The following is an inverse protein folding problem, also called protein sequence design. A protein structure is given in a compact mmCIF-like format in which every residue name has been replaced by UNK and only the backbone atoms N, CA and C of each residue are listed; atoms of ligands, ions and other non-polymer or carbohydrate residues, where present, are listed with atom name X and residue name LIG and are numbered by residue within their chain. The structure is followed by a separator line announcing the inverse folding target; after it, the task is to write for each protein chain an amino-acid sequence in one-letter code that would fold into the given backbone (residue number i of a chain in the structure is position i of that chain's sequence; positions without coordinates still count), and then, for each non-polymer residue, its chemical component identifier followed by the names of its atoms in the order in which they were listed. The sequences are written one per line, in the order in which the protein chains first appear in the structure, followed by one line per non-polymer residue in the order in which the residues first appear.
data_IF_408697293524
#
_entry.id   IF_408697293524
#
_cell.length_a   1.000
_cell.length_b   1.000
_cell.length_c   1.000
_cell.angle_alpha   90.00
_cell.angle_beta   90.00
_cell.angle_gamma   90.00
#
_symmetry.space_group_name_H-M   'P 1'
#
loop_
_entity.id
_entity.type
_entity.pdbx_description
1 polymer ?
#
# COMPACT_ATOMS: atom_id res chain seq x y z
N UNK A 1 20.29 -18.26 8.29
CA UNK A 1 19.31 -17.79 8.67
C UNK A 1 18.70 -16.90 8.36
N UNK A 2 17.57 -16.89 7.21
CA UNK A 2 16.50 -18.14 6.98
C UNK A 2 15.19 -17.29 7.86
N UNK A 3 14.79 -16.44 7.80
CA UNK A 3 13.12 -16.00 7.39
C UNK A 3 12.24 -15.36 6.06
N UNK A 4 12.54 -15.73 5.56
CA UNK A 4 11.49 -15.75 4.32
C UNK A 4 9.83 -16.51 4.96
N UNK A 5 9.47 -15.26 5.45
CA UNK A 5 7.88 -15.50 6.23
C UNK A 5 6.62 -15.02 5.40
N UNK A 6 6.26 -15.76 4.55
CA UNK A 6 4.65 -15.58 4.10
C UNK A 6 3.91 -15.15 5.10
N UNK A 7 3.12 -14.01 4.70
CA UNK A 7 2.08 -13.49 5.37
C UNK A 7 1.61 -14.94 6.38
N UNK A 8 1.21 -15.27 7.81
CA UNK A 8 1.14 -16.68 7.94
C UNK A 8 -0.30 -16.69 8.21
N UNK A 9 -1.16 -17.23 7.31
CA UNK A 9 -2.56 -17.45 7.44
C UNK A 9 -3.42 -17.54 9.30
N UNK A 10 -4.33 -16.56 9.34
CA UNK A 10 -4.43 -17.15 10.80
C UNK A 10 -5.13 -18.74 11.10
N UNK A 11 -4.73 -18.88 12.36
CA UNK A 11 -4.63 -20.38 12.88
C UNK A 11 -6.35 -20.36 12.97
N UNK A 12 -6.80 -21.52 12.11
CA UNK A 12 -7.73 -21.93 11.68
C UNK A 12 -8.69 -22.23 13.15
N UNK A 13 -9.76 -21.65 13.57
CA UNK A 13 -10.13 -21.87 15.05
C UNK A 13 -10.95 -23.16 15.05
N UNK A 14 -10.80 -23.82 15.77
CA UNK A 14 -11.06 -25.09 15.65
C UNK A 14 -12.27 -25.05 17.17
N UNK A 15 -13.67 -25.29 16.45
CA UNK A 15 -15.13 -25.40 17.03
C UNK A 15 -15.31 -23.75 17.42
N UNK A 16 -15.19 -22.66 16.74
CA UNK A 16 -16.04 -21.66 16.78
C UNK A 16 -17.19 -21.37 16.18
N UNK A 17 -17.94 -21.37 16.79
CA UNK A 17 -19.56 -21.31 16.39
C UNK A 17 -19.20 -19.77 15.75
N UNK A 18 -19.04 -20.14 13.47
CA UNK A 18 -19.15 -18.56 12.76
C UNK A 18 -20.42 -18.08 13.06
N UNK A 19 -21.46 -18.24 13.81
CA UNK A 19 -23.19 -17.54 13.50
C UNK A 19 -22.56 -16.70 14.78
N UNK A 20 -22.30 -17.60 16.39
CA UNK A 20 -22.14 -16.38 17.12
C UNK A 20 -20.92 -15.69 17.03
N UNK A 21 -20.12 -15.85 16.35
CA UNK A 21 -18.95 -14.79 15.58
C UNK A 21 -19.53 -13.57 15.15
N UNK A 22 -20.31 -13.86 14.33
CA UNK A 22 -21.21 -12.51 13.96
C UNK A 22 -21.88 -11.93 14.41
N UNK A 23 -22.45 -12.89 15.65
CA UNK A 23 -23.61 -12.21 16.18
C UNK A 23 -24.51 -12.72 16.16
N UNK A 24 -24.71 -13.47 14.62
CA UNK A 24 -26.05 -13.71 14.31
C UNK A 24 -27.02 -14.86 14.49
N UNK A 25 -28.77 -14.81 14.08
CA UNK A 25 -28.98 -16.56 14.28
C UNK A 25 -28.49 -17.44 13.15
N UNK A 26 -28.66 -18.97 13.37
CA UNK A 26 -28.43 -19.71 12.11
C UNK A 26 -29.18 -19.56 10.89
N UNK A 27 -30.50 -18.88 11.21
CA UNK A 27 -31.63 -18.33 10.23
C UNK A 27 -31.03 -17.46 9.47
N UNK A 28 -30.24 -16.30 9.52
CA UNK A 28 -29.98 -15.50 9.19
C UNK A 28 -29.60 -15.31 7.92
N UNK A 29 -30.47 -14.28 7.31
CA UNK A 29 -30.61 -14.06 5.66
C UNK A 29 -29.37 -13.31 5.31
N UNK A 30 -28.60 -13.41 4.13
CA UNK A 30 -27.39 -13.02 3.63
C UNK A 30 -27.29 -11.71 3.79
N UNK A 31 -28.22 -10.80 4.17
CA UNK A 31 -28.32 -9.47 4.18
C UNK A 31 -27.93 -9.13 5.27
N UNK A 32 -28.25 -9.87 6.43
CA UNK A 32 -28.04 -9.40 8.14
C UNK A 32 -26.45 -10.10 8.17
N UNK A 33 -26.57 -11.19 7.79
CA UNK A 33 -24.74 -11.54 7.84
C UNK A 33 -23.59 -10.70 7.49
N UNK A 34 -24.04 -10.08 6.23
CA UNK A 34 -24.00 -8.52 5.60
C UNK A 34 -23.47 -7.57 6.88
N UNK A 35 -24.81 -7.04 7.12
CA UNK A 35 -24.68 -6.06 7.77
C UNK A 35 -24.02 -6.03 9.05
N UNK A 36 -24.10 -7.37 9.85
CA UNK A 36 -23.33 -7.28 10.86
C UNK A 36 -22.11 -7.89 11.14
N UNK A 37 -21.63 -8.52 9.66
CA UNK A 37 -19.77 -8.38 9.57
C UNK A 37 -19.39 -6.82 9.51
N UNK A 38 -20.30 -5.96 8.43
CA UNK A 38 -19.89 -4.50 8.34
C UNK A 38 -19.60 -4.07 10.09
N UNK A 39 -20.86 -3.98 11.18
CA UNK A 39 -20.45 -3.69 12.53
C UNK A 39 -19.60 -4.04 12.84
N UNK A 40 -19.26 -5.35 13.23
CA UNK A 40 -18.19 -5.76 13.71
C UNK A 40 -17.08 -5.31 13.50
N UNK A 41 -16.95 -5.58 11.95
CA UNK A 41 -15.89 -5.08 11.34
C UNK A 41 -15.25 -3.85 11.99
N UNK A 42 -15.71 -2.89 11.85
CA UNK A 42 -15.86 -1.41 12.48
C UNK A 42 -15.69 -1.19 13.81
N UNK A 43 -16.19 -2.27 14.43
CA UNK A 43 -15.83 -2.28 16.25
C UNK A 43 -14.65 -2.55 16.31
N UNK A 44 -14.17 -3.81 15.50
CA UNK A 44 -12.50 -4.50 15.81
C UNK A 44 -11.67 -4.34 14.88
N UNK A 45 -11.67 -3.05 14.39
CA UNK A 45 -10.89 -2.49 13.29
C UNK A 45 -9.17 -1.95 14.17
N UNK A 46 -8.56 -2.65 14.00
CA UNK A 46 -7.18 -2.50 14.65
C UNK A 46 -6.69 -0.97 14.80
N UNK A 47 -7.09 0.27 13.61
CA UNK A 47 -6.79 1.42 13.54
C UNK A 47 -7.69 2.19 14.44
N UNK A 48 -8.89 1.68 14.97
CA UNK A 48 -10.06 2.64 16.27
C UNK A 48 -9.44 1.87 17.68
N UNK A 49 -8.84 0.73 17.59
CA UNK A 49 -8.11 -0.11 19.02
C UNK A 49 -7.08 1.15 19.57
N UNK A 50 -7.00 0.95 20.78
CA UNK A 50 -6.11 1.40 21.90
C UNK A 50 -4.78 0.66 21.69
N UNK A 51 -3.51 0.81 21.60
CA UNK A 51 -2.42 0.45 21.12
C UNK A 51 -2.34 -1.01 22.32
N UNK A 52 -2.45 -0.95 23.41
CA UNK A 52 -3.15 -1.96 24.42
C UNK A 52 -3.44 -3.28 24.07
N UNK A 53 -4.92 -2.57 22.80
CA UNK A 53 -5.76 -4.19 22.69
C UNK A 53 -5.29 -3.98 21.42
N UNK A 54 -4.65 -3.81 20.65
CA UNK A 54 -3.81 -3.64 18.77
C UNK A 54 -4.36 -5.51 18.89
N UNK A 55 -3.85 -6.25 19.15
CA UNK A 55 -3.74 -7.46 19.01
C UNK A 55 -5.14 -8.47 19.47
N UNK A 56 -5.34 -7.89 20.31
CA UNK A 56 -7.01 -8.45 20.61
C UNK A 56 -8.13 -8.01 19.27
N UNK A 57 -7.91 -6.53 18.91
CA UNK A 57 -8.38 -6.25 17.94
C UNK A 57 -8.55 -7.13 16.28
N UNK A 58 -7.13 -7.40 16.52
CA UNK A 58 -6.79 -7.71 15.40
C UNK A 58 -7.13 -9.16 14.97
N UNK A 59 -6.96 -10.06 16.18
CA UNK A 59 -7.61 -11.54 16.51
C UNK A 59 -8.93 -11.38 16.38
N UNK A 60 -9.80 -10.99 16.75
CA UNK A 60 -11.30 -10.62 16.66
C UNK A 60 -11.50 -10.21 15.27
N UNK A 61 -11.11 -9.31 14.74
CA UNK A 61 -11.40 -8.98 13.39
C UNK A 61 -10.86 -10.14 11.80
N UNK A 62 -9.93 -10.56 12.17
CA UNK A 62 -9.55 -11.72 11.57
C UNK A 62 -10.96 -12.71 11.81
N UNK A 63 -11.20 -13.33 12.87
CA UNK A 63 -12.14 -14.03 13.06
C UNK A 63 -13.43 -14.07 12.48
N UNK A 64 -13.92 -12.75 12.59
CA UNK A 64 -15.09 -12.25 12.10
C UNK A 64 -15.34 -12.01 10.52
N UNK A 65 -13.94 -11.73 9.87
CA UNK A 65 -13.22 -11.93 8.70
C UNK A 65 -13.88 -12.97 7.90
N UNK A 66 -13.39 -14.03 8.49
CA UNK A 66 -13.19 -15.41 8.63
C UNK A 66 -14.60 -16.02 8.42
N UNK A 67 -15.38 -15.72 9.79
CA UNK A 67 -16.66 -15.97 9.22
C UNK A 67 -17.53 -15.76 8.54
N UNK A 68 -17.60 -14.45 8.08
CA UNK A 68 -18.02 -14.01 7.14
C UNK A 68 -17.41 -14.46 5.72
N UNK A 69 -16.63 -14.84 5.64
CA UNK A 69 -16.10 -15.43 4.19
C UNK A 69 -16.54 -17.05 4.00
N UNK A 70 -16.89 -17.77 4.73
CA UNK A 70 -17.73 -18.50 4.69
C UNK A 70 -19.11 -18.33 5.22
N UNK A 71 -19.24 -17.42 5.34
CA UNK A 71 -21.15 -17.54 5.74
C UNK A 71 -21.47 -16.69 4.87
N UNK A 72 -20.71 -15.82 4.28
CA UNK A 72 -21.31 -15.07 2.76
C UNK A 72 -21.91 -15.33 1.63
N UNK A 73 -21.10 -17.01 1.47
CA UNK A 73 -21.02 -17.94 0.26
C UNK A 73 -21.99 -19.13 0.27
N UNK A 74 -23.35 -19.37 -0.29
CA UNK A 74 -24.37 -20.05 0.27
C UNK A 74 -23.46 -21.32 -0.02
N UNK A 75 -22.61 -21.87 -0.76
CA UNK A 75 -22.22 -23.25 -1.22
C UNK A 75 -20.97 -23.10 0.14
N UNK A 76 -20.36 -21.81 0.39
CA UNK A 76 -19.77 -22.24 1.63
C UNK A 76 -20.63 -22.91 2.95
N UNK A 77 -21.51 -21.88 3.39
CA UNK A 77 -22.35 -21.83 4.54
C UNK A 77 -23.14 -22.94 4.49
N UNK A 78 -23.56 -23.52 3.30
CA UNK A 78 -24.25 -25.01 2.90
C UNK A 78 -23.06 -26.28 3.74
N UNK A 79 -21.80 -26.01 2.58
CA UNK A 79 -20.70 -26.71 3.62
C UNK A 79 -20.56 -26.91 4.95
N UNK A 80 -20.87 -25.84 5.43
CA UNK A 80 -20.47 -25.48 7.10
C UNK A 80 -21.61 -26.32 8.27
N UNK A 81 -22.62 -26.23 7.47
CA UNK A 81 -24.11 -26.23 8.04
C UNK A 81 -24.09 -27.69 7.72
N UNK A 82 -23.42 -28.90 7.07
CA UNK A 82 -23.71 -30.19 7.50
C UNK A 82 -22.41 -30.49 7.71
N UNK A 83 -21.32 -30.18 7.87
CA UNK A 83 -20.09 -31.25 8.65
C UNK A 83 -19.71 -29.81 9.51
N UNK A 84 -20.62 -28.96 9.90
CA UNK A 84 -19.29 -28.63 10.89
C UNK A 84 -18.29 -27.73 11.40
N UNK A 85 -17.49 -28.04 10.48
CA UNK A 85 -16.10 -28.55 9.80
C UNK A 85 -15.66 -27.06 8.96
N UNK A 86 -14.45 -26.02 9.10
CA UNK A 86 -14.58 -24.86 9.08
C UNK A 86 -13.29 -25.50 7.70
N UNK A 87 -12.44 -26.64 7.97
CA UNK A 87 -11.64 -26.95 7.30
C UNK A 87 -12.18 -27.29 5.97
N UNK A 88 -13.17 -27.94 5.88
CA UNK A 88 -14.04 -28.49 4.35
C UNK A 88 -14.44 -27.00 3.70
N UNK A 89 -14.54 -25.78 3.99
CA UNK A 89 -15.32 -24.98 3.91
C UNK A 89 -14.08 -23.75 2.35
N UNK A 90 -12.91 -24.31 2.35
CA UNK A 90 -11.92 -23.89 1.94
C UNK A 90 -11.33 -25.20 0.29
N UNK A 91 -11.41 -26.71 1.25
CA UNK A 91 -10.68 -27.85 0.39
C UNK A 91 -10.86 -27.94 -0.86
N UNK A 92 -12.00 -27.44 -1.58
CA UNK A 92 -11.89 -27.57 -2.66
C UNK A 92 -11.76 -26.68 -3.64
N UNK A 93 -11.69 -24.98 -3.14
CA UNK A 93 -10.93 -23.65 -3.57
C UNK A 93 -9.58 -23.43 -3.48
N UNK A 94 -8.57 -24.50 -4.31
CA UNK A 94 -7.10 -24.13 -4.06
C UNK A 94 -6.77 -22.13 -4.29
N UNK A 95 -7.69 -21.56 -4.77
CA UNK A 95 -8.00 -20.21 -5.18
C UNK A 95 -8.15 -19.12 -4.54
N UNK A 96 -8.90 -19.03 -3.41
CA UNK A 96 -9.40 -18.39 -2.36
C UNK A 96 -8.19 -17.10 -1.83
N UNK A 97 -8.02 -16.43 -3.03
CA UNK A 97 -7.85 -14.68 -2.85
C UNK A 97 -8.59 -14.19 -1.91
N UNK A 98 -8.39 -13.51 -0.54
CA UNK A 98 -9.20 -12.82 0.01
C UNK A 98 -9.14 -11.34 -0.24
N UNK A 99 -7.80 -11.28 -1.21
CA UNK A 99 -7.50 -9.57 -1.65
C UNK A 99 -8.94 -9.14 -3.50
N UNK A 100 -9.40 -10.55 -3.73
CA UNK A 100 -10.04 -10.58 -5.00
C UNK A 100 -11.50 -10.84 -4.69
N UNK A 101 -11.87 -11.56 -3.05
CA UNK A 101 -12.77 -11.82 -2.17
C UNK A 101 -13.42 -10.08 -1.84
N UNK A 102 -12.25 -9.48 -1.63
CA UNK A 102 -12.77 -8.19 -0.82
C UNK A 102 -12.98 -7.09 -1.82
N UNK A 103 -12.24 -6.65 -3.12
CA UNK A 103 -12.47 -6.26 -4.21
C UNK A 103 -13.68 -6.14 -4.85
N UNK A 104 -14.27 -7.51 -4.81
CA UNK A 104 -15.59 -7.95 -5.32
C UNK A 104 -16.63 -7.59 -4.22
N UNK A 105 -16.59 -8.13 -3.45
CA UNK A 105 -17.64 -7.72 -2.11
C UNK A 105 -17.76 -6.00 -1.94
N UNK A 106 -16.77 -5.04 -1.90
CA UNK A 106 -16.65 -3.39 -1.95
C UNK A 106 -16.80 -2.61 -3.63
N UNK A 107 -16.88 -3.43 -4.77
CA UNK A 107 -16.93 -3.06 -6.26
C UNK A 107 -18.15 -2.25 -6.40
N UNK A 108 -19.17 -2.45 -6.01
CA UNK A 108 -20.26 -1.80 -5.74
C UNK A 108 -20.40 -0.99 -4.91
N UNK A 109 -19.79 -1.14 -3.77
CA UNK A 109 -20.10 0.08 -3.05
C UNK A 109 -18.80 1.21 -2.90
N UNK A 110 -17.82 1.41 -3.45
CA UNK A 110 -16.81 1.91 -4.06
C UNK A 110 -16.57 1.63 -5.03
N UNK A 111 -17.13 2.41 -6.04
CA UNK A 111 -17.00 2.70 -7.44
C UNK A 111 -16.56 3.78 -7.93
N UNK A 112 -16.28 3.41 -9.39
CA UNK A 112 -16.44 5.07 -10.16
C UNK A 112 -17.02 5.66 -10.15
N UNK A 113 -18.36 5.18 -10.57
CA UNK A 113 -19.62 6.45 -9.94
C UNK A 113 -19.72 6.72 -9.01
N UNK A 114 -19.72 5.85 -7.84
CA UNK A 114 -20.03 6.99 -6.83
C UNK A 114 -18.83 8.01 -6.30
N UNK A 115 -17.62 7.47 -6.46
CA UNK A 115 -16.82 8.26 -6.75
C UNK A 115 -16.96 9.58 -7.48
N UNK A 116 -17.66 9.59 -8.34
CA UNK A 116 -17.95 10.84 -9.42
C UNK A 116 -19.20 11.48 -8.84
N UNK A 117 -20.27 10.82 -8.38
CA UNK A 117 -21.51 11.40 -7.41
C UNK A 117 -20.95 11.93 -6.52
N UNK A 118 -20.11 11.30 -5.63
CA UNK A 118 -19.83 12.40 -4.41
C UNK A 118 -18.83 13.37 -4.83
N UNK A 119 -18.38 13.31 -5.63
CA UNK A 119 -17.07 14.86 -6.52
C UNK A 119 -18.08 15.72 -6.98
N UNK A 120 -19.15 15.41 -7.76
CA UNK A 120 -20.32 16.43 -7.65
C UNK A 120 -21.49 16.68 -7.12
N UNK A 121 -21.58 15.90 -5.58
CA UNK A 121 -22.31 16.49 -4.38
C UNK A 121 -21.32 17.56 -3.53
N UNK A 122 -19.96 17.14 -3.38
CA UNK A 122 -19.12 17.83 -2.82
C UNK A 122 -18.83 19.04 -3.55
N UNK A 123 -18.06 19.28 -4.84
CA UNK A 123 -17.83 20.41 -5.40
C UNK A 123 -18.83 21.51 -5.82
N UNK A 124 -18.37 22.65 -4.99
CA UNK A 124 -19.00 23.70 -5.33
C UNK A 124 -20.02 23.90 -4.08
N UNK A 125 -20.66 22.96 -2.96
CA UNK A 125 -21.20 22.78 -2.35
C UNK A 125 -21.09 23.54 -1.29
N UNK A 126 -22.00 23.95 0.25
CA UNK A 126 -21.29 24.83 1.15
C UNK A 126 -20.50 24.01 2.42
N UNK A 127 -20.29 22.87 1.97
CA UNK A 127 -19.44 21.98 2.58
C UNK A 127 -18.22 22.20 2.08
N UNK A 128 -17.55 22.16 0.69
CA UNK A 128 -16.38 21.93 0.75
C UNK A 128 -15.89 23.98 0.86
N UNK A 129 -17.07 24.75 0.72
CA UNK A 129 -16.37 26.03 1.24
C UNK A 129 -16.30 26.09 2.81
N UNK A 130 -16.78 25.54 3.42
CA UNK A 130 -16.32 25.70 4.33
C UNK A 130 -14.91 24.92 5.18
N UNK A 131 -15.06 23.36 4.53
CA UNK A 131 -14.07 23.08 4.77
C UNK A 131 -12.57 23.21 4.20
N UNK A 132 -12.61 24.48 2.84
CA UNK A 132 -12.36 25.08 2.40
C UNK A 132 -11.26 26.36 3.63
N UNK A 133 -12.67 27.12 3.94
CA UNK A 133 -12.01 28.38 4.92
C UNK A 133 -11.99 27.39 6.53
N UNK A 134 -11.97 26.22 6.84
CA UNK A 134 -11.09 25.65 7.77
C UNK A 134 -9.69 25.18 7.68
N UNK A 135 -9.37 24.78 6.39
CA UNK A 135 -8.30 24.74 6.02
C UNK A 135 -7.63 25.56 5.92
N UNK A 136 -8.40 26.97 5.35
CA UNK A 136 -7.29 28.57 4.96
C UNK A 136 -6.95 28.91 6.42
N UNK A 137 -8.11 28.24 7.60
CA UNK A 137 -7.44 29.35 9.06
C UNK A 137 -6.54 28.23 9.87
N UNK A 138 -6.58 27.27 9.48
CA UNK A 138 -6.02 26.11 10.14
C UNK A 138 -4.82 25.87 9.85
N UNK A 139 -3.85 26.25 8.22
CA UNK A 139 -3.12 26.08 7.90
C UNK A 139 -2.21 27.71 7.66
N UNK A 140 -3.09 28.69 8.13
CA UNK A 140 -3.27 30.45 7.76
C UNK A 140 -2.40 30.88 6.53
N UNK A 141 -3.38 30.55 5.67
CA UNK A 141 -3.11 30.22 4.04
C UNK A 141 -2.38 30.06 3.54
N UNK A 142 -1.58 29.13 3.80
CA UNK A 142 -0.73 28.20 3.23
C UNK A 142 -1.13 27.33 2.13
N UNK A 143 -1.22 27.44 1.05
CA UNK A 143 -1.77 26.95 -0.58
C UNK A 143 -1.76 25.53 -0.56
N UNK A 144 -0.67 24.81 0.00
CA UNK A 144 0.40 23.86 -0.44
C UNK A 144 -0.60 23.07 0.63
N UNK A 145 -0.89 23.30 1.84
CA UNK A 145 -1.70 22.54 2.97
C UNK A 145 -3.16 22.29 2.61
N UNK A 146 -3.45 23.57 2.31
CA UNK A 146 -4.68 23.11 1.71
C UNK A 146 -5.34 22.50 0.72
N UNK A 147 -4.52 22.41 -0.36
CA UNK A 147 -4.57 21.76 -1.19
C UNK A 147 -4.39 20.30 -0.97
N UNK A 148 -3.72 19.68 0.27
CA UNK A 148 -3.35 18.59 0.19
C UNK A 148 -4.30 17.97 1.33
N UNK A 149 -5.32 19.03 1.94
CA UNK A 149 -6.61 18.88 3.15
C UNK A 149 -8.25 18.72 2.70
N UNK A 150 -7.97 19.29 1.83
CA UNK A 150 -9.43 19.38 1.02
C UNK A 150 -9.98 18.41 -0.20
N UNK A 151 -10.77 17.89 0.33
CA UNK A 151 -11.67 16.66 -0.17
C UNK A 151 -11.31 16.44 -1.55
N UNK A 152 -10.97 15.93 -2.58
CA UNK A 152 -11.43 15.92 -4.32
C UNK A 152 -10.44 16.91 -4.45
N UNK A 153 -9.86 17.84 -4.08
CA UNK A 153 -8.97 19.12 -4.98
C UNK A 153 -7.94 18.35 -6.09
N UNK A 154 -8.25 19.30 -6.86
CA UNK A 154 -7.10 19.20 -8.26
C UNK A 154 -6.70 20.40 -8.12
N UNK A 155 -5.29 20.98 -8.14
CA UNK A 155 -5.05 21.55 -8.33
C UNK A 155 -4.67 22.58 -9.70
N UNK A 156 -4.92 21.51 -10.56
CA UNK A 156 -4.99 22.02 -12.07
C UNK A 156 -6.49 22.61 -11.85
N UNK A 157 -7.60 22.06 -11.28
CA UNK A 157 -8.87 22.57 -11.75
C UNK A 157 -9.29 23.68 -10.82
N UNK A 158 -8.95 23.53 -9.30
CA UNK A 158 -9.73 24.36 -8.22
C UNK A 158 -8.85 25.04 -7.95
N UNK A 159 -7.84 25.71 -8.26
CA UNK A 159 -6.79 26.78 -7.97
C UNK A 159 -7.34 27.84 -7.87
N UNK A 160 -8.12 28.32 -8.76
CA UNK A 160 -8.52 29.36 -9.22
C UNK A 160 -10.12 30.05 -8.55
N UNK A 161 -10.78 28.35 -8.71
CA UNK A 161 -12.33 28.52 -7.97
C UNK A 161 -11.75 28.98 -5.70
N UNK A 162 -10.91 27.63 -5.69
CA UNK A 162 -10.86 27.97 -4.37
C UNK A 162 -10.34 29.60 -3.90
N UNK A 163 -9.22 29.74 -4.77
CA UNK A 163 -8.55 31.68 -4.25
C UNK A 163 -10.00 32.62 -4.82
N UNK A 164 -10.80 32.69 -5.55
CA UNK A 164 -12.29 32.94 -5.57
C UNK A 164 -13.10 33.37 -4.22
N UNK A 165 -13.28 31.89 -3.97
CA UNK A 165 -14.16 31.39 -2.42
C UNK A 165 -13.36 32.50 -1.38
N UNK A 166 -12.10 32.10 -1.53
CA UNK A 166 -10.53 32.83 -0.16
C UNK A 166 -10.95 33.95 -0.17
N UNK A 167 -10.90 34.90 -1.39
CA UNK A 167 -10.89 36.35 -1.39
C UNK A 167 -12.23 36.79 -1.01
N UNK A 168 -13.44 36.15 -1.94
CA UNK A 168 -15.04 36.22 -1.14
C UNK A 168 -15.09 36.41 0.60
N UNK A 169 -14.74 35.39 1.15
CA UNK A 169 -14.62 35.13 2.41
C UNK A 169 -13.92 36.13 3.13
N UNK A 170 -12.83 36.53 2.59
CA UNK A 170 -12.06 37.39 3.16
C UNK A 170 -12.95 39.19 2.81
N UNK A 171 -13.22 39.70 2.15
CA UNK A 171 -14.10 40.44 1.87
C UNK A 171 -15.19 40.81 2.58
N UNK A 172 -15.43 39.40 2.88
CA UNK A 172 -16.95 39.06 3.65
C UNK A 172 -16.85 39.35 5.14
N UNK A 173 -15.19 39.68 5.28
CA UNK A 173 -14.90 39.90 6.90
C UNK A 173 -15.17 38.52 7.51
N UNK A 174 -15.12 36.86 6.62
CA UNK A 174 -15.45 35.31 7.08
C UNK A 174 -14.10 34.89 7.77
N UNK A 175 -13.29 35.69 7.08
CA UNK A 175 -12.15 34.94 7.32
C UNK A 175 -10.72 35.92 7.98
N UNK A 176 -9.22 35.90 8.35
CA UNK A 176 -8.17 36.65 8.20
C UNK A 176 -7.27 36.74 7.39
N UNK A 177 -7.18 38.11 6.72
CA UNK A 177 -5.97 37.37 5.55
C UNK A 177 -4.40 37.24 6.26
N UNK A 178 -4.19 36.45 5.82
CA UNK A 178 -2.76 35.75 6.29
C UNK A 178 -1.46 36.01 5.30
N UNK A 179 -0.20 36.05 5.67
CA UNK A 179 0.62 36.93 5.08
C UNK A 179 1.40 35.82 3.83
N UNK A 180 1.56 34.48 4.76
CA UNK A 180 1.79 33.56 3.67
C UNK A 180 0.80 33.61 2.32
N UNK A 181 -0.61 33.58 1.96
CA UNK A 181 -1.60 33.76 1.11
C UNK A 181 -1.01 35.03 0.19
N UNK A 182 -0.61 35.78 0.69
CA UNK A 182 -0.70 37.27 0.47
C UNK A 182 0.83 37.29 -0.21
N UNK A 183 1.79 36.87 0.17
CA UNK A 183 3.01 37.24 -0.42
C UNK A 183 3.27 36.03 -1.50
N UNK A 184 2.47 35.26 -1.74
CA UNK A 184 2.45 33.83 -2.21
C UNK A 184 3.20 34.13 -3.77
N UNK A 185 4.69 34.13 -3.97
CA UNK A 185 4.84 34.68 -5.25
C UNK A 185 4.72 33.95 -6.98
N UNK A 186 4.21 34.32 -7.87
CA UNK A 186 3.82 33.79 -9.07
C UNK A 186 4.66 32.84 -9.18
N UNK A 187 5.74 32.39 -9.33
CA UNK A 187 7.09 31.29 -9.47
C UNK A 187 6.63 30.06 -8.81
N UNK A 188 5.93 30.49 -7.58
CA UNK A 188 5.55 29.26 -6.37
C UNK A 188 4.14 28.72 -7.11
N UNK A 189 3.24 29.45 -7.69
CA UNK A 189 1.81 28.93 -8.04
C UNK A 189 2.40 28.13 -8.94
N UNK A 190 3.11 28.58 -9.96
CA UNK A 190 3.86 27.76 -11.15
C UNK A 190 4.47 26.53 -10.87
N UNK A 191 5.28 26.47 -10.18
CA UNK A 191 5.79 25.53 -9.84
C UNK A 191 4.92 24.37 -9.16
N UNK A 192 4.17 25.08 -8.52
CA UNK A 192 2.81 24.11 -8.05
C UNK A 192 2.04 23.35 -9.12
N UNK A 193 2.00 24.08 -9.57
CA UNK A 193 0.62 23.41 -11.32
C UNK A 193 1.64 23.12 -11.95
N UNK A 194 3.27 22.71 -12.45
CA UNK A 194 3.81 21.86 -12.94
C UNK A 194 4.41 20.83 -12.26
N UNK A 195 4.40 20.60 -10.82
CA UNK A 195 4.57 19.71 -10.34
C UNK A 195 3.29 18.75 -10.20
N UNK A 196 1.63 19.27 -10.21
CA UNK A 196 0.48 18.40 -10.53
C UNK A 196 0.96 17.95 -11.99
N UNK A 197 0.99 18.62 -12.97
CA UNK A 197 1.15 17.81 -14.01
C UNK A 197 1.87 16.62 -14.57
N UNK A 198 3.06 17.01 -13.94
CA UNK A 198 3.90 15.75 -13.76
C UNK A 198 3.58 14.51 -13.15
N UNK A 199 2.95 15.00 -12.23
CA UNK A 199 2.31 13.58 -10.99
C UNK A 199 0.75 12.98 -11.77
N UNK A 200 0.27 14.41 -12.37
CA UNK A 200 -0.86 13.39 -13.02
C UNK A 200 -0.25 12.82 -15.00
N UNK A 201 0.68 13.19 -15.21
CA UNK A 201 1.22 12.24 -16.47
C UNK A 201 2.33 11.30 -15.96
N UNK A 202 2.72 11.37 -15.13
CA UNK A 202 3.02 10.14 -14.62
C UNK A 202 2.14 8.95 -13.51
N UNK A 203 1.22 9.69 -12.98
CA UNK A 203 -0.28 8.41 -12.71
C UNK A 203 -0.91 7.65 -14.29
N UNK A 204 -0.97 8.54 -15.47
CA UNK A 204 -1.54 8.33 -16.68
C UNK A 204 -0.50 7.05 -16.95
N UNK A 205 0.37 7.73 -17.01
CA UNK A 205 1.96 6.32 -17.36
C UNK A 205 1.35 4.67 -16.31
N UNK A 206 1.05 4.98 -15.19
CA UNK A 206 0.98 3.88 -14.34
C UNK A 206 -0.25 3.26 -14.41
N UNK A 207 -1.30 3.65 -14.86
CA UNK A 207 -2.58 3.11 -15.21
C UNK A 207 -2.25 2.49 -16.60
N UNK A 208 -1.83 2.75 -17.89
CA UNK A 208 -1.61 1.97 -18.93
C UNK A 208 -0.67 0.95 -18.38
N UNK A 209 0.13 0.64 -17.67
CA UNK A 209 1.51 -0.14 -17.43
C UNK A 209 0.20 -0.76 -16.22
N UNK A 210 -0.92 -0.72 -15.85
CA UNK A 210 -1.17 -1.72 -14.90
C UNK A 210 -2.38 -2.53 -16.32
N UNK A 211 -2.94 -1.76 -16.99
CA UNK A 211 -3.59 -2.23 -17.99
C UNK A 211 -3.32 -3.19 -18.89
N UNK A 212 -2.03 -3.10 -19.14
CA UNK A 212 -1.32 -3.79 -20.08
C UNK A 212 -1.01 -5.00 -19.21
N UNK A 213 -0.88 -4.63 -18.07
CA UNK A 213 -0.37 -6.03 -17.17
C UNK A 213 -1.53 -7.23 -17.01
N UNK A 214 -2.72 -6.46 -16.73
CA UNK A 214 -4.53 -6.24 -16.68
C UNK A 214 -4.60 -7.99 -18.18
N UNK A 215 -4.08 -7.15 -19.61
CA UNK A 215 -4.49 -8.06 -20.58
C UNK A 215 -3.34 -9.39 -20.76
N UNK A 216 -1.88 -8.83 -20.43
CA UNK A 216 -1.09 -10.14 -20.20
C UNK A 216 -1.72 -11.13 -19.27
N UNK A 217 -1.94 -11.31 -17.74
CA UNK A 217 -2.31 -12.13 -17.27
C UNK A 217 -3.85 -12.77 -17.64
N UNK A 218 -4.72 -12.20 -18.31
CA UNK A 218 -5.43 -12.57 -18.73
C UNK A 218 -5.40 -13.81 -20.00
N UNK A 219 -4.40 -13.65 -20.85
CA UNK A 219 -3.91 -14.39 -21.64
C UNK A 219 -3.67 -15.73 -21.43
N UNK A 220 -3.26 -16.12 -20.41
CA UNK A 220 -2.92 -17.32 -19.96
C UNK A 220 -3.77 -18.41 -19.18
N UNK A 221 -5.17 -17.94 -19.27
CA UNK A 221 -6.39 -18.71 -18.58
C UNK A 221 -6.55 -20.04 -19.87
N UNK A 222 -5.40 -20.41 -20.58
CA UNK A 222 -6.05 -21.33 -21.38
C UNK A 222 -4.51 -22.11 -21.74
N UNK A 223 -4.71 -23.59 -20.93
CA UNK A 223 -3.13 -24.10 -21.07
C UNK A 223 -1.46 -23.26 -20.19
N UNK A 224 -1.77 -24.34 -18.80
CA UNK A 224 -0.89 -25.62 -18.18
C UNK A 224 0.15 -25.48 -16.92
N UNK A 225 -0.32 -26.35 -16.42
CA UNK A 225 0.86 -26.65 -15.29
C UNK A 225 1.40 -25.68 -14.31
N UNK A 226 1.49 -25.86 -13.18
CA UNK A 226 1.80 -25.29 -12.21
C UNK A 226 3.14 -24.41 -12.71
N UNK A 227 2.98 -22.99 -12.16
CA UNK A 227 4.63 -22.37 -11.53
C UNK A 227 3.76 -21.28 -10.87
N UNK A 228 4.33 -21.41 -9.47
CA UNK A 228 3.94 -20.39 -8.80
C UNK A 228 4.42 -18.99 -8.93
N UNK A 229 4.11 -18.29 -8.47
CA UNK A 229 4.20 -16.53 -8.94
C UNK A 229 5.68 -15.99 -8.07
N UNK A 230 5.85 -17.07 -7.64
CA UNK A 230 7.23 -16.73 -6.52
C UNK A 230 8.68 -16.82 -7.56
N UNK A 231 8.46 -17.41 -8.62
CA UNK A 231 9.59 -17.94 -9.98
C UNK A 231 9.80 -16.93 -10.50
N UNK A 232 8.67 -16.05 -10.89
CA UNK A 232 8.77 -15.04 -11.63
C UNK A 232 9.69 -13.40 -11.55
N UNK A 233 9.76 -14.00 -9.99
CA UNK A 233 10.42 -12.92 -9.22
C UNK A 233 12.31 -13.10 -9.17
N UNK A 234 11.94 -14.78 -8.77
CA UNK A 234 13.18 -15.57 -8.31
C UNK A 234 13.96 -15.48 -9.63
N UNK A 235 13.38 -15.61 -11.18
CA UNK A 235 13.57 -15.69 -12.44
C UNK A 235 14.01 -13.78 -12.60
N UNK A 236 13.74 -12.71 -12.45
CA UNK A 236 14.18 -11.27 -12.42
C UNK A 236 15.09 -11.07 -12.00
N UNK A 237 15.31 -11.81 -10.34
CA UNK A 237 16.50 -11.45 -9.39
C UNK A 237 18.01 -12.17 -10.24
N UNK A 238 17.63 -13.62 -10.85
CA UNK A 238 18.58 -14.30 -11.23
C UNK A 238 18.59 -13.68 -12.71
N UNK A 239 17.65 -13.10 -13.56
CA UNK A 239 18.35 -12.31 -14.63
C UNK A 239 19.36 -11.02 -13.98
N UNK A 240 18.62 -10.49 -13.28
CA UNK A 240 19.57 -8.99 -13.04
C UNK A 240 20.82 -9.53 -12.33
N UNK A 241 20.75 -11.17 -11.58
CA UNK A 241 22.40 -11.70 -10.73
C UNK A 241 23.00 -11.92 -11.98
N UNK A 242 22.72 -12.28 -12.85
CA UNK A 242 23.33 -12.89 -14.46
C UNK A 242 24.05 -11.69 -15.18
N UNK A 243 22.92 -10.65 -15.56
CA UNK A 243 23.61 -9.79 -16.22
C UNK A 243 24.75 -8.55 -15.16
N UNK A 244 24.49 -8.81 -14.03
CA UNK A 244 25.82 -8.38 -13.15
C UNK A 244 26.92 -9.39 -13.01
N UNK A 245 26.44 -10.24 -12.98
CA UNK A 245 27.65 -11.59 -13.26
C UNK A 245 28.24 -11.42 -14.88
N UNK A 246 27.85 -11.23 -15.91
CA UNK A 246 28.16 -10.80 -17.18
C UNK A 246 29.17 -9.73 -17.52
N UNK A 247 28.57 -8.76 -16.31
CA UNK A 247 29.19 -7.34 -16.38
C UNK A 247 30.82 -7.66 -15.39
N UNK A 248 30.62 -8.46 -14.44
CA UNK A 248 31.65 -8.79 -13.90
C UNK A 248 32.69 -9.67 -14.00
N UNK A 249 32.07 -10.63 -15.12
CA UNK A 249 32.87 -11.85 -16.20
C UNK A 249 33.83 -11.25 -17.02
N UNK A 250 33.11 -10.18 -17.93
CA UNK A 250 33.53 -9.58 -18.56
C UNK A 250 34.71 -8.46 -18.09
N UNK A 251 34.42 -7.82 -16.91
CA UNK A 251 35.44 -7.17 -16.75
C UNK A 251 36.46 -8.20 -15.92
N UNK A 252 36.06 -9.57 -15.22
CA UNK A 252 37.38 -10.06 -14.75
C UNK A 252 38.08 -10.93 -16.22
N UNK A 253 37.94 -11.16 -17.40
CA UNK A 253 37.85 -11.44 -18.07
C UNK A 253 38.96 -10.70 -18.86
N UNK A 254 38.61 -9.63 -18.79
CA UNK A 254 39.87 -8.03 -19.26
C UNK A 254 40.82 -7.84 -18.82
N UNK A 255 40.70 -8.32 -17.00
CA UNK A 255 41.77 -8.09 -16.14
C UNK A 255 42.25 -9.48 -15.89
N UNK A 256 42.17 -10.54 -16.50
CA UNK A 256 42.85 -11.69 -16.18
C UNK A 256 42.80 -12.59 -17.44
N UNK A 257 42.44 -12.14 -18.81
CA UNK A 257 42.28 -13.17 -19.86
C UNK A 257 43.57 -13.00 -21.03
N UNK A 258 45.04 -12.30 -20.18
CA UNK A 258 45.60 -12.53 -21.18
C UNK A 258 47.18 -12.76 -20.34
N UNK A 259 47.21 -14.16 -20.39
CA UNK A 259 48.51 -14.40 -21.06
C UNK A 259 48.15 -16.23 -20.28
N UNK A 260 48.23 -16.89 -21.21
CA UNK A 260 49.22 -18.46 -21.06
C UNK A 260 50.87 -17.84 -20.84
N UNK A 261 51.37 -18.49 -20.13
CA UNK A 261 52.72 -19.42 -19.63
C UNK A 261 53.23 -19.34 -18.52
N UNK A 262 53.45 -21.02 -18.19
CA UNK A 262 54.34 -21.67 -17.18
C UNK A 262 54.59 -21.24 -16.29
N UNK A 263 54.87 -21.92 -14.70
CA UNK A 263 55.70 -21.84 -13.47
C UNK A 263 54.97 -22.24 -12.63
N UNK A 264 55.28 -23.53 -12.21
CA UNK A 264 55.96 -24.28 -10.93
C UNK A 264 54.91 -23.65 -9.28
N UNK A 265 54.22 -24.65 -8.49
CA UNK A 265 53.57 -24.60 -7.20
C UNK A 265 54.39 -23.87 -6.30
N UNK A 266 53.76 -22.99 -5.51
CA UNK A 266 53.73 -23.28 -3.90
C UNK A 266 52.54 -22.25 -3.47
N UNK A 267 52.14 -23.15 -2.69
CA UNK A 267 50.83 -22.55 -1.64
C UNK A 267 51.29 -21.68 -0.87
N UNK A 268 50.41 -20.49 -0.69
CA UNK A 268 50.71 -19.21 0.24
C UNK A 268 48.96 -19.21 1.41
N UNK A 269 49.46 -19.11 2.11
CA UNK A 269 47.85 -19.03 3.72
C UNK A 269 47.44 -17.54 3.11
N UNK A 270 46.07 -17.73 2.98
CA UNK A 270 45.47 -16.20 3.10
C UNK A 270 45.53 -15.39 4.85
N UNK A 271 46.50 -14.50 5.43
CA UNK A 271 46.52 -13.55 6.18
C UNK A 271 45.73 -12.82 6.32
N UNK A 272 44.80 -12.99 7.97
CA UNK A 272 43.96 -11.71 8.03
C UNK A 272 44.81 -10.36 8.51
N UNK A 273 44.17 -9.52 7.91
CA UNK A 273 45.03 -8.19 7.87
C UNK A 273 45.15 -7.73 9.55
N UNK A 274 46.45 -7.15 10.04
CA UNK A 274 46.84 -6.76 11.12
C UNK A 274 45.38 -6.06 12.03
N UNK A 275 45.26 -6.13 12.94
CA UNK A 275 44.74 -5.27 13.75
C UNK A 275 44.62 -3.82 13.90
N UNK A 276 45.57 -3.48 13.71
CA UNK A 276 45.93 -2.50 13.57
C UNK A 276 45.20 -1.39 12.79
N UNK A 277 44.97 -2.24 11.93
CA UNK A 277 43.96 -1.99 10.35
C UNK A 277 42.73 -1.68 10.92
N UNK A 278 42.46 -2.33 11.52
CA UNK A 278 40.90 -2.30 12.23
C UNK A 278 40.25 -1.24 13.24
N UNK A 279 41.38 -0.99 14.09
CA UNK A 279 41.51 -0.53 14.91
C UNK A 279 41.99 1.33 14.60
N UNK A 280 42.68 1.69 13.38
CA UNK A 280 42.87 2.86 12.47
C UNK A 280 41.49 3.45 11.70
N UNK A 281 41.08 2.51 11.23
CA UNK A 281 39.63 2.54 10.91
C UNK A 281 38.19 3.10 12.01
N UNK A 282 38.45 2.30 13.24
CA UNK A 282 37.65 2.62 13.80
C UNK A 282 37.70 4.08 14.79
N UNK A 283 38.78 4.49 14.75
CA UNK A 283 39.40 5.68 15.36
C UNK A 283 39.07 7.05 13.96
N UNK A 284 39.09 7.05 13.27
CA UNK A 284 39.05 7.44 11.62
C UNK A 284 37.05 7.81 12.19
N UNK A 285 36.52 6.68 12.34
CA UNK A 285 35.04 7.11 12.68
C UNK A 285 34.47 7.53 13.85
N UNK A 286 35.16 7.47 14.85
CA UNK A 286 34.38 8.10 16.18
C UNK A 286 35.70 9.80 16.07
N UNK A 287 36.45 10.09 15.33
CA UNK A 287 37.00 11.44 15.20
C UNK A 287 35.48 11.97 14.28
N UNK A 288 35.61 11.48 13.77
CA UNK A 288 33.85 11.81 12.73
C UNK A 288 32.90 12.13 13.14
N UNK A 289 32.51 11.34 14.10
CA UNK A 289 31.30 11.48 15.51
C UNK A 289 31.47 12.33 16.47
N UNK A 290 32.70 12.84 16.72
CA UNK A 290 32.84 14.34 17.08
C UNK A 290 32.61 15.30 16.53
N UNK A 291 32.82 15.60 15.86
CA UNK A 291 32.92 16.66 14.62
C UNK A 291 31.85 17.08 14.34
N UNK A 292 30.72 16.31 14.03
CA UNK A 292 29.26 16.16 14.05
C UNK A 292 28.06 16.81 15.03
N UNK A 293 28.82 16.78 16.21
CA UNK A 293 28.34 17.07 17.65
C UNK A 293 28.91 18.49 18.23
N UNK A 294 29.57 19.19 17.77
CA UNK A 294 29.80 20.63 18.16
C UNK A 294 29.15 21.75 17.28
#
# INVERSE_FOLDING_TARGET
MSSDEAPELPPAPLETDLYETLEVAEDATQDQIKSAYKKLALRNHPDKARPENKEEASKKFQQIAFAYAVLSDERRRRRFDQTGSTAEAFEDEDDFDWADFYREQFSSAVDVNALEELKKEYQGSDEEKNDLLTAFEKFRGDMDKIYDSVMLCNVLDDDERFRAVIEQAIADGRVEKYKKYVEESEKKRQQRVKRAQKEAEEAEQLSKKLEKKKQTSKGAKGKKETATGGDDLAALIRQRQNSRAESMFSRLEEKYGANQKKGTKRGAKFEEPPEEAFQATAARQASKKKKNKA
#
